data_IF_724435325705
#
_entry.id   IF_724435325705
#
_cell.length_a   1.000
_cell.length_b   1.000
_cell.length_c   1.000
_cell.angle_alpha   90.00
_cell.angle_beta   90.00
_cell.angle_gamma   90.00
#
_symmetry.space_group_name_H-M   'P 1'
#
loop_
_entity.id
_entity.type
_entity.pdbx_description
1 polymer ?
#
# COMPACT_ATOMS: atom_id res chain seq x y z
N UNK A 1 4.75 -28.41 1.21
CA UNK A 1 3.11 -27.58 0.26
C UNK A 1 4.10 -26.56 -0.86
N UNK A 2 3.46 -26.30 -2.04
CA UNK A 2 3.91 -25.78 -3.00
C UNK A 2 3.73 -24.31 -2.74
N UNK A 3 5.14 -23.33 -3.02
CA UNK A 3 5.05 -21.89 -2.21
C UNK A 3 4.21 -21.07 -3.17
N UNK A 4 3.79 -21.01 -4.64
CA UNK A 4 2.40 -21.11 -5.09
C UNK A 4 1.19 -20.98 -4.68
N UNK A 5 1.37 -22.18 -4.64
CA UNK A 5 -0.35 -22.71 -3.67
C UNK A 5 -0.62 -21.65 -2.29
N UNK A 6 0.74 -21.78 -1.58
CA UNK A 6 0.27 -21.31 -0.10
C UNK A 6 0.11 -19.42 -0.24
N UNK A 7 0.61 -19.36 -1.73
CA UNK A 7 0.58 -18.00 -1.81
C UNK A 7 -0.99 -17.66 -2.05
N UNK A 8 -1.29 -18.46 -2.88
CA UNK A 8 -3.13 -18.23 -3.20
C UNK A 8 -3.59 -18.40 -2.07
N UNK A 9 -3.71 -19.47 -1.37
CA UNK A 9 -4.71 -19.36 0.04
C UNK A 9 -4.23 -18.23 0.60
N UNK A 10 -3.49 -17.40 1.05
CA UNK A 10 -3.09 -15.98 1.91
C UNK A 10 -3.87 -15.30 0.90
N UNK A 11 -3.68 -14.98 -0.45
CA UNK A 11 -4.71 -13.90 -1.22
C UNK A 11 -6.20 -13.97 -1.33
N UNK A 12 -6.24 -15.40 -1.59
CA UNK A 12 -7.93 -16.07 -0.81
C UNK A 12 -8.76 -15.24 0.19
N UNK A 13 -7.47 -15.81 1.64
CA UNK A 13 -7.87 -15.58 2.88
C UNK A 13 -8.00 -13.76 2.66
N UNK A 14 -7.19 -13.54 2.45
CA UNK A 14 -6.92 -11.95 2.46
C UNK A 14 -8.54 -11.12 1.67
N UNK A 15 -8.15 -11.76 0.61
CA UNK A 15 -9.86 -11.40 -0.07
C UNK A 15 -11.30 -11.91 -0.23
N UNK A 16 -11.23 -12.17 0.87
CA UNK A 16 -12.68 -13.26 1.75
C UNK A 16 -13.29 -14.02 1.09
N UNK A 17 -12.59 -14.78 -0.33
CA UNK A 17 -12.76 -15.57 -0.77
C UNK A 17 -13.54 -17.23 0.03
N UNK A 18 -14.55 -16.94 -0.59
CA UNK A 18 -15.19 -18.78 0.38
C UNK A 18 -14.67 -19.81 -0.52
N UNK A 19 -14.56 -21.00 -0.03
CA UNK A 19 -14.46 -22.20 -0.50
C UNK A 19 -15.21 -22.28 -1.76
N UNK A 20 -16.66 -22.10 -1.94
CA UNK A 20 -17.57 -22.32 -3.28
C UNK A 20 -16.64 -21.66 -3.81
N UNK A 21 -16.92 -19.76 -3.76
CA UNK A 21 -16.34 -19.09 -4.66
C UNK A 21 -14.92 -19.15 -5.80
N UNK A 22 -13.82 -20.37 -4.61
CA UNK A 22 -12.52 -20.84 -4.50
C UNK A 22 -12.39 -21.54 -5.83
N UNK A 23 -13.14 -22.89 -6.10
CA UNK A 23 -13.67 -23.96 -6.68
C UNK A 23 -14.07 -23.22 -7.80
N UNK A 24 -15.08 -22.36 -7.75
CA UNK A 24 -15.84 -21.54 -9.77
C UNK A 24 -14.69 -20.91 -10.11
N UNK A 25 -14.17 -19.90 -9.07
CA UNK A 25 -12.52 -19.15 -9.97
C UNK A 25 -11.60 -20.52 -10.49
N UNK A 26 -10.71 -21.59 -9.16
CA UNK A 26 -9.83 -21.78 -10.22
C UNK A 26 -10.34 -23.18 -11.85
N UNK A 27 -11.98 -23.33 -11.54
CA UNK A 27 -12.72 -24.15 -12.49
C UNK A 27 -12.79 -23.10 -14.11
N UNK A 28 -12.55 -22.16 -13.59
CA UNK A 28 -12.86 -20.61 -14.70
C UNK A 28 -10.90 -20.13 -15.29
N UNK A 29 -9.93 -20.35 -14.73
CA UNK A 29 -9.36 -20.37 -14.98
C UNK A 29 -8.35 -21.44 -15.52
N UNK A 30 -9.18 -23.02 -14.75
CA UNK A 30 -8.61 -23.88 -15.69
C UNK A 30 -9.38 -24.36 -17.25
N UNK A 31 -10.20 -23.14 -17.44
CA UNK A 31 -11.18 -23.77 -18.29
C UNK A 31 -11.79 -24.71 -18.16
N UNK A 32 -11.86 -25.24 -17.13
CA UNK A 32 -13.08 -26.58 -16.89
C UNK A 32 -12.22 -28.00 -16.36
N UNK A 33 -10.85 -27.56 -16.63
CA UNK A 33 -10.27 -29.09 -16.67
C UNK A 33 -10.08 -29.84 -14.87
N UNK A 34 -9.62 -28.63 -14.58
CA UNK A 34 -10.08 -29.32 -12.90
C UNK A 34 -10.72 -27.68 -11.66
N UNK A 35 -10.41 -28.03 -10.23
CA UNK A 35 -11.20 -27.70 -9.54
C UNK A 35 -9.73 -27.59 -8.11
N UNK A 36 -9.12 -27.84 -8.69
CA UNK A 36 -7.94 -27.80 -7.18
C UNK A 36 -6.62 -26.98 -8.13
N UNK A 37 -5.74 -26.13 -7.35
CA UNK A 37 -4.80 -25.16 -7.37
C UNK A 37 -3.90 -26.05 -8.02
N UNK A 38 -3.91 -27.64 -7.36
CA UNK A 38 -2.69 -28.49 -7.44
C UNK A 38 -3.06 -28.90 -9.24
N UNK A 39 -3.62 -28.85 -10.16
CA UNK A 39 -4.00 -29.40 -11.32
C UNK A 39 -4.05 -27.89 -12.25
N UNK A 40 -3.67 -26.88 -11.58
CA UNK A 40 -3.43 -25.76 -12.34
C UNK A 40 -2.08 -25.58 -13.01
N UNK A 41 -1.80 -25.41 -14.33
CA UNK A 41 -0.94 -24.90 -14.31
C UNK A 41 0.30 -23.98 -13.99
N UNK A 42 1.58 -23.68 -13.92
CA UNK A 42 2.39 -22.56 -13.25
C UNK A 42 1.36 -21.04 -13.68
N UNK A 43 1.47 -21.03 -15.04
CA UNK A 43 0.42 -19.97 -15.65
C UNK A 43 -0.45 -19.46 -15.13
N UNK A 44 -1.40 -20.82 -14.95
CA UNK A 44 -3.24 -20.50 -14.42
C UNK A 44 -2.83 -20.45 -12.70
N UNK A 45 -1.91 -20.78 -12.17
CA UNK A 45 -1.48 -20.45 -10.74
C UNK A 45 -1.13 -19.06 -10.65
N UNK A 46 -0.53 -18.48 -11.32
CA UNK A 46 -0.19 -16.82 -11.48
C UNK A 46 -1.51 -16.00 -11.31
N UNK A 47 -1.74 -16.80 -12.58
CA UNK A 47 -3.36 -15.70 -12.85
C UNK A 47 -4.35 -16.19 -11.78
N UNK A 48 -4.17 -16.84 -11.24
CA UNK A 48 -5.16 -17.17 -10.21
C UNK A 48 -4.95 -16.23 -8.76
N UNK A 49 -3.69 -16.41 -8.66
CA UNK A 49 -3.02 -15.17 -7.33
C UNK A 49 -3.15 -14.11 -8.06
N UNK A 50 -3.14 -13.18 -9.14
CA UNK A 50 -3.20 -12.42 -9.44
C UNK A 50 -5.04 -11.83 -9.60
N UNK A 51 -5.97 -12.51 -9.97
CA UNK A 51 -6.96 -12.39 -9.49
C UNK A 51 -7.46 -11.82 -8.22
N UNK A 52 -6.77 -12.86 -7.14
CA UNK A 52 -7.00 -12.44 -6.02
C UNK A 52 -6.11 -11.16 -5.05
N UNK A 53 -4.99 -11.01 -5.13
CA UNK A 53 -4.55 -9.44 -5.35
C UNK A 53 -5.59 -8.51 -5.24
N UNK A 54 -5.91 -8.46 -6.90
CA UNK A 54 -6.66 -7.66 -7.08
C UNK A 54 -8.16 -7.25 -6.60
N UNK A 55 -8.78 -8.47 -5.66
CA UNK A 55 -9.99 -8.83 -5.00
C UNK A 55 -9.51 -8.14 -3.69
N UNK A 56 -8.60 -7.95 -3.23
CA UNK A 56 -8.30 -7.83 -1.70
C UNK A 56 -8.24 -6.27 -1.65
N UNK A 57 -9.54 -5.97 -0.45
CA UNK A 57 -9.51 -4.67 -0.53
C UNK A 57 -8.48 -3.54 -0.13
N UNK A 58 -8.11 -2.55 -1.10
CA UNK A 58 -6.99 -1.72 -1.05
C UNK A 58 -6.75 -1.64 0.53
N UNK A 59 -5.98 -1.50 1.75
CA UNK A 59 -5.81 -1.41 2.82
C UNK A 59 -5.78 0.37 2.59
N UNK A 60 -7.14 0.71 2.86
CA UNK A 60 -7.04 2.76 3.15
C UNK A 60 -5.84 2.93 3.89
N UNK A 61 -5.38 3.72 3.13
CA UNK A 61 -4.20 4.63 4.25
C UNK A 61 -4.89 5.02 5.47
N UNK A 62 -4.75 5.05 6.35
CA UNK A 62 -4.76 5.44 7.54
C UNK A 62 -5.05 7.03 7.47
N UNK A 63 -5.98 7.27 8.09
CA UNK A 63 -6.48 9.30 7.54
C UNK A 63 -4.96 9.99 8.10
N UNK A 64 -3.77 9.84 9.04
CA UNK A 64 -3.32 10.42 9.34
C UNK A 64 -2.06 10.82 8.13
N UNK A 65 -1.82 9.33 7.58
CA UNK A 65 -0.99 9.16 6.42
C UNK A 65 -1.28 10.32 5.23
N UNK A 66 -2.69 10.13 5.09
CA UNK A 66 -3.23 10.73 3.98
C UNK A 66 -2.95 11.95 4.31
N UNK A 67 -3.10 12.33 5.27
CA UNK A 67 -3.18 13.90 6.00
C UNK A 67 -1.44 14.09 5.65
N UNK A 68 -0.39 13.77 6.05
CA UNK A 68 0.86 13.74 5.79
C UNK A 68 1.13 14.04 4.25
N UNK A 69 0.66 13.14 3.62
CA UNK A 69 0.85 13.22 1.93
C UNK A 69 0.34 14.44 1.26
N UNK A 70 -0.91 14.68 1.90
CA UNK A 70 -1.86 15.99 1.41
C UNK A 70 -1.20 17.04 2.02
N UNK A 71 -0.36 17.24 3.10
CA UNK A 71 0.61 18.81 3.34
C UNK A 71 1.76 18.07 2.82
N UNK A 72 2.44 17.41 2.52
CA UNK A 72 3.78 17.14 1.43
C UNK A 72 3.39 17.65 0.17
N UNK A 73 2.31 17.48 -0.64
CA UNK A 73 1.51 17.82 -1.93
C UNK A 73 1.70 19.82 -1.51
N UNK A 74 1.33 19.93 -0.61
CA UNK A 74 1.02 21.66 -0.44
C UNK A 74 2.28 22.46 -0.46
N UNK A 75 3.32 21.58 0.33
CA UNK A 75 4.70 22.09 0.10
C UNK A 75 5.27 22.33 -1.13
N UNK A 76 5.18 20.85 -1.64
CA UNK A 76 5.68 21.12 -3.16
C UNK A 76 5.20 22.34 -4.04
N UNK A 77 3.84 22.25 -4.15
CA UNK A 77 2.85 23.54 -4.69
C UNK A 77 3.32 24.67 -4.11
N UNK A 78 3.47 25.16 -2.94
CA UNK A 78 4.46 26.01 -2.41
C UNK A 78 5.44 26.19 -3.15
N UNK A 79 6.54 25.59 -3.58
CA UNK A 79 7.80 25.06 -4.00
C UNK A 79 8.46 25.02 -3.14
N UNK A 80 8.16 24.96 -1.75
CA UNK A 80 9.24 24.61 -0.24
C UNK A 80 9.78 22.92 -0.29
N UNK A 81 9.65 22.29 -1.07
CA UNK A 81 10.26 20.84 -1.18
C UNK A 81 10.50 20.94 -2.87
N UNK A 82 11.74 19.90 -3.70
CA UNK A 82 11.65 19.67 -4.91
C UNK A 82 11.20 18.61 -5.11
N UNK A 83 10.42 17.62 -4.71
CA UNK A 83 9.64 16.71 -5.96
C UNK A 83 8.52 16.33 -4.54
N UNK A 84 7.45 16.62 -5.93
CA UNK A 84 6.22 16.03 -4.99
C UNK A 84 6.04 14.42 -5.37
N UNK A 85 6.92 13.41 -4.13
CA UNK A 85 6.45 12.01 -4.77
C UNK A 85 5.61 11.31 -3.22
N UNK A 86 5.45 10.68 -3.06
CA UNK A 86 5.28 9.74 -1.99
C UNK A 86 6.66 9.52 -0.78
N UNK A 87 7.70 9.20 -2.04
CA UNK A 87 9.46 8.44 -1.78
C UNK A 87 9.45 9.65 -0.97
N UNK A 88 9.79 11.20 -1.65
CA UNK A 88 10.53 12.03 -0.93
C UNK A 88 10.11 12.27 0.30
N UNK A 89 8.43 12.44 0.56
CA UNK A 89 7.57 12.54 1.94
C UNK A 89 8.64 11.34 2.95
N UNK A 90 8.53 10.28 2.37
CA UNK A 90 8.59 9.35 3.43
C UNK A 90 10.31 9.48 3.71
N UNK A 91 11.18 9.48 2.77
CA UNK A 91 12.70 9.42 3.29
C UNK A 91 12.78 10.96 3.95
N UNK A 92 12.30 11.96 3.83
CA UNK A 92 12.13 13.50 5.05
C UNK A 92 11.64 12.72 6.54
N UNK A 93 10.18 12.08 6.12
CA UNK A 93 9.86 11.97 7.72
C UNK A 93 10.23 10.94 8.20
N UNK A 94 11.44 10.20 7.78
CA UNK A 94 11.78 8.58 8.39
C UNK A 94 13.28 9.76 9.15
N UNK A 95 13.85 10.74 9.20
CA UNK A 95 14.34 11.73 10.06
C UNK A 95 13.94 12.32 11.23
N UNK A 96 12.25 11.86 11.45
CA UNK A 96 11.44 12.22 12.51
C UNK A 96 11.03 10.93 13.31
N UNK A 97 10.94 10.12 12.28
CA UNK A 97 10.76 8.45 12.98
C UNK A 97 11.50 7.48 13.01
N UNK A 98 12.88 7.92 14.10
CA UNK A 98 14.04 6.97 14.63
C UNK A 98 14.37 6.38 13.53
N UNK A 99 14.25 6.24 12.42
CA UNK A 99 14.65 5.61 11.23
C UNK A 99 13.43 4.59 11.09
N UNK A 100 12.72 4.49 11.64
CA UNK A 100 11.33 4.15 10.99
C UNK A 100 10.80 4.56 9.70
N UNK A 101 10.10 3.67 8.97
CA UNK A 101 9.42 4.12 7.70
C UNK A 101 8.41 4.39 8.54
N UNK A 102 7.84 5.85 7.61
CA UNK A 102 6.53 6.36 8.07
C UNK A 102 5.45 5.76 8.12
N UNK A 103 5.33 4.75 7.24
CA UNK A 103 3.69 3.82 7.28
C UNK A 103 3.96 3.19 8.77
N UNK A 104 4.84 2.64 9.41
CA UNK A 104 5.23 1.87 10.47
C UNK A 104 5.25 3.03 11.86
N UNK A 105 5.54 4.48 11.53
CA UNK A 105 5.72 5.41 12.51
C UNK A 105 4.64 5.74 13.28
N UNK A 106 3.62 4.98 13.24
CA UNK A 106 2.34 5.69 13.89
C UNK A 106 2.34 6.39 15.11
N UNK A 107 3.21 6.22 16.36
CA UNK A 107 3.37 6.86 17.20
C UNK A 107 4.22 8.43 16.90
N UNK A 108 4.68 8.19 15.68
CA UNK A 108 5.63 9.80 15.35
C UNK A 108 4.54 10.99 14.20
N UNK A 109 3.58 10.28 13.92
CA UNK A 109 2.41 10.84 12.99
C UNK A 109 2.04 12.08 13.31
N UNK A 110 1.73 12.41 14.63
CA UNK A 110 0.98 14.04 14.88
C UNK A 110 2.25 14.81 15.09
N UNK A 111 3.59 14.36 15.65
CA UNK A 111 4.88 15.10 15.42
C UNK A 111 5.22 15.69 13.88
N UNK A 112 5.53 14.87 13.19
CA UNK A 112 5.32 14.82 11.28
C UNK A 112 4.68 15.55 11.03
N UNK A 113 3.17 15.48 11.55
CA UNK A 113 2.15 16.31 11.05
C UNK A 113 1.90 17.87 11.47
N UNK A 114 2.65 18.30 12.30
CA UNK A 114 3.06 19.34 12.93
C UNK A 114 4.37 19.97 12.59
N UNK A 115 5.48 19.31 12.74
CA UNK A 115 6.29 19.60 11.07
C UNK A 115 6.45 20.27 9.67
N UNK A 116 5.45 19.55 9.40
CA UNK A 116 4.75 20.09 7.81
C UNK A 116 4.08 20.86 7.85
N UNK A 117 3.19 21.06 9.22
CA UNK A 117 2.07 22.56 9.37
C UNK A 117 2.69 23.88 9.23
N UNK A 118 3.74 23.68 10.37
CA UNK A 118 4.82 24.85 10.98
C UNK A 118 5.81 24.89 9.45
N UNK A 119 6.10 24.22 8.65
CA UNK A 119 7.20 24.92 7.47
C UNK A 119 6.21 25.05 6.56
N UNK A 120 4.64 24.53 6.11
CA UNK A 120 3.50 25.20 5.39
C UNK A 120 3.59 27.01 5.50
N UNK A 121 3.58 26.98 7.25
CA UNK A 121 3.05 28.19 7.76
C UNK A 121 3.71 29.10 7.85
N UNK A 122 5.66 29.21 7.73
CA UNK A 122 6.75 30.04 7.75
C UNK A 122 6.29 30.90 6.74
N UNK A 123 6.32 31.85 6.94
CA UNK A 123 6.37 33.12 6.05
C UNK A 123 7.71 33.36 6.39
N UNK A 124 8.13 33.31 4.99
CA UNK A 124 9.64 33.66 4.72
C UNK A 124 9.65 35.40 5.63
N UNK A 125 10.86 35.20 7.09
CA UNK A 125 10.94 36.29 6.86
C UNK A 125 12.39 37.05 6.25
N UNK A 126 11.92 37.87 4.86
CA UNK A 126 12.49 38.27 4.44
C UNK A 126 12.98 39.92 5.30
N UNK A 127 14.39 39.24 5.84
CA UNK A 127 14.97 40.68 6.52
C UNK A 127 15.71 40.97 5.53
N UNK A 128 15.26 41.69 4.53
CA UNK A 128 15.81 43.17 3.65
C UNK A 128 16.27 44.74 4.59
#
# INVERSE_FOLDING_TARGET
MNPMIKAIKTAQQAAGIDQVCHVKNVKQISGGLTNSCTGLTQNQQRALLKRYQQMVPKQELPKQLKLIYSLWGQLARAGKVKQDSKQACDAFCEKFCDGKRLYNAEGHWQAVTEILKQWLNRKETNHA
#
